data_IF_170110141376
#
_entry.id   IF_170110141376
#
_cell.length_a   1.000
_cell.length_b   1.000
_cell.length_c   1.000
_cell.angle_alpha   90.00
_cell.angle_beta   90.00
_cell.angle_gamma   90.00
#
_symmetry.space_group_name_H-M   'P 1'
#
loop_
_entity.id
_entity.type
_entity.pdbx_description
1 polymer ?
#
# COMPACT_ATOMS: atom_id res chain seq x y z
N UNK A 1 -16.62 5.95 2.86
CA UNK A 1 -16.42 4.86 2.28
C UNK A 1 -17.24 4.26 1.42
N UNK A 2 -17.74 4.72 0.25
CA UNK A 2 -18.62 4.37 -1.11
C UNK A 2 -17.74 4.69 -2.18
N UNK A 3 -16.68 3.67 -2.81
CA UNK A 3 -15.40 3.96 -3.52
C UNK A 3 -16.59 3.45 -4.78
N UNK A 4 -16.22 4.17 -6.19
CA UNK A 4 -16.72 3.61 -7.42
C UNK A 4 -16.70 2.34 -8.32
N UNK A 5 -15.06 1.67 -7.58
CA UNK A 5 -14.67 0.78 -7.64
C UNK A 5 -15.32 -0.46 -7.46
N UNK A 6 -16.33 -0.13 -6.35
CA UNK A 6 -16.54 -1.76 -5.73
C UNK A 6 -18.02 -1.62 -6.60
N UNK A 7 -18.60 -0.87 -7.19
CA UNK A 7 -19.30 -1.44 -8.07
C UNK A 7 -18.89 -1.38 -9.61
N UNK A 8 -17.69 -1.61 -10.07
CA UNK A 8 -17.08 -1.54 -11.01
C UNK A 8 -16.74 -2.91 -10.98
N UNK A 9 -15.98 -3.33 -10.03
CA UNK A 9 -15.67 -4.66 -10.02
C UNK A 9 -16.09 -5.84 -8.49
N UNK A 10 -17.31 -5.65 -8.96
CA UNK A 10 -18.90 -6.55 -7.53
C UNK A 10 -18.60 -7.62 -7.60
N UNK A 11 -17.71 -8.76 -8.26
CA UNK A 11 -17.00 -9.80 -7.98
C UNK A 11 -15.90 -9.80 -7.01
N UNK A 12 -15.31 -8.59 -7.22
CA UNK A 12 -14.14 -8.86 -6.03
C UNK A 12 -14.72 -8.32 -4.64
N UNK A 13 -14.59 -9.29 -3.63
CA UNK A 13 -14.07 -9.24 -2.30
C UNK A 13 -13.48 -7.99 -1.56
N UNK A 14 -13.99 -7.39 -0.55
CA UNK A 14 -13.54 -6.12 -0.30
C UNK A 14 -13.33 -5.98 1.24
N UNK A 15 -12.50 -6.62 2.07
CA UNK A 15 -12.12 -5.97 3.54
C UNK A 15 -11.60 -4.87 3.59
N UNK A 16 -12.44 -3.66 4.56
CA UNK A 16 -12.05 -2.62 4.24
C UNK A 16 -11.60 -2.50 6.38
N UNK A 17 -10.43 -2.27 6.65
CA UNK A 17 -9.69 -1.99 8.01
C UNK A 17 -8.83 -0.83 8.07
N UNK A 18 -9.55 -0.23 9.47
CA UNK A 18 -8.43 1.31 10.26
C UNK A 18 -7.90 0.55 11.09
N UNK A 19 -6.86 0.51 10.54
CA UNK A 19 -6.08 0.32 12.73
C UNK A 19 -5.19 1.03 13.13
N UNK A 20 -4.74 1.07 14.22
CA UNK A 20 -4.33 2.47 14.87
C UNK A 20 -2.80 1.49 15.18
N UNK A 21 -1.79 2.98 15.08
CA UNK A 21 -0.34 2.49 14.88
C UNK A 21 0.32 2.79 13.11
N UNK A 22 1.63 2.24 13.98
CA UNK A 22 2.62 2.78 12.02
C UNK A 22 2.21 1.59 11.27
N UNK A 23 1.49 2.34 9.93
CA UNK A 23 1.58 1.82 8.62
C UNK A 23 2.24 0.84 8.44
N UNK A 24 3.65 1.23 8.98
CA UNK A 24 4.78 0.22 7.83
C UNK A 24 4.60 -0.79 8.81
N UNK A 25 4.78 -0.95 9.93
CA UNK A 25 4.28 -2.05 10.42
C UNK A 25 3.35 -3.50 10.68
N UNK A 26 2.07 -2.14 10.47
CA UNK A 26 0.90 -3.09 9.90
C UNK A 26 0.65 -3.64 8.77
N UNK A 27 1.42 -2.99 7.47
CA UNK A 27 1.54 -3.53 6.48
C UNK A 27 2.15 -4.49 6.07
N UNK A 28 3.57 -4.33 6.94
CA UNK A 28 4.42 -5.56 7.09
C UNK A 28 3.59 -6.93 7.56
N UNK A 29 3.02 -6.80 8.47
CA UNK A 29 2.17 -7.95 9.49
C UNK A 29 1.22 -8.32 8.39
N UNK A 30 0.77 -7.52 7.79
CA UNK A 30 -0.82 -7.95 7.06
C UNK A 30 0.04 -9.22 5.48
N UNK A 31 1.26 -8.48 5.15
CA UNK A 31 1.88 -9.40 4.54
C UNK A 31 2.57 -10.81 4.67
N UNK A 32 1.99 -10.75 5.42
CA UNK A 32 2.86 -12.75 6.11
C UNK A 32 1.60 -13.26 5.21
N UNK A 33 0.35 -13.38 4.93
CA UNK A 33 -0.55 -13.75 4.56
C UNK A 33 -1.20 -13.30 2.87
N UNK A 34 -0.65 -12.02 2.77
CA UNK A 34 -0.74 -11.50 0.95
C UNK A 34 -0.51 -12.38 0.02
N UNK A 35 -0.46 -12.07 -1.24
CA UNK A 35 0.17 -12.97 -2.80
C UNK A 35 0.73 -11.58 -2.88
N UNK A 36 0.31 -9.95 -2.92
CA UNK A 36 0.98 -9.00 -2.89
C UNK A 36 0.34 -7.81 -2.61
N UNK A 37 1.32 -6.96 -1.89
CA UNK A 37 1.34 -5.99 -1.22
C UNK A 37 1.37 -4.85 -2.20
N UNK A 38 0.46 -4.14 -2.56
CA UNK A 38 -0.07 -2.73 -3.22
C UNK A 38 0.16 -1.44 -2.37
N UNK A 39 1.51 -0.71 -2.53
CA UNK A 39 1.69 0.90 -1.62
C UNK A 39 1.66 1.38 -3.34
N UNK A 40 1.34 2.71 -2.62
CA UNK A 40 1.54 4.28 -3.37
C UNK A 40 2.70 4.77 -3.03
N UNK A 41 3.37 5.35 -4.07
CA UNK A 41 4.64 6.46 -4.36
C UNK A 41 4.04 7.35 -3.68
N UNK A 42 4.71 8.57 -2.42
CA UNK A 42 4.41 9.45 -2.22
C UNK A 42 4.75 10.48 -3.12
N UNK A 43 4.18 11.30 -4.28
CA UNK A 43 5.00 12.50 -4.82
C UNK A 43 5.00 13.33 -3.88
N UNK A 44 6.52 14.01 -3.81
CA UNK A 44 6.82 15.23 -3.38
C UNK A 44 6.98 16.23 -4.29
N UNK A 45 6.68 17.65 -3.51
CA UNK A 45 6.44 18.81 -4.98
C UNK A 45 7.84 19.48 -5.16
N UNK A 46 8.67 18.83 -4.78
CA UNK A 46 10.29 19.66 -4.49
C UNK A 46 11.11 17.92 -5.02
N UNK A 47 11.30 18.28 -6.60
CA UNK A 47 12.18 16.97 -7.05
C UNK A 47 13.58 16.67 -6.39
N UNK A 48 13.89 16.69 -5.34
CA UNK A 48 15.27 15.90 -4.81
C UNK A 48 15.20 14.93 -5.04
N UNK A 49 15.50 14.11 -6.03
CA UNK A 49 16.02 12.55 -5.79
C UNK A 49 14.76 11.63 -5.64
N UNK A 50 14.68 10.01 -6.56
CA UNK A 50 13.53 9.11 -6.27
C UNK A 50 13.71 9.07 -4.79
N UNK A 51 12.44 9.66 -3.89
CA UNK A 51 12.36 9.38 -2.88
C UNK A 51 11.11 8.20 -2.69
N UNK A 52 11.29 7.18 -1.85
CA UNK A 52 10.00 5.99 -2.04
C UNK A 52 9.63 7.25 -0.20
N UNK A 53 8.52 7.24 -0.12
CA UNK A 53 8.00 7.11 1.59
C UNK A 53 8.28 6.43 2.46
N UNK A 54 8.55 6.42 3.76
CA UNK A 54 9.14 5.83 4.59
C UNK A 54 7.87 4.15 5.08
N UNK A 55 6.70 4.33 4.63
CA UNK A 55 6.04 3.16 4.54
C UNK A 55 6.07 2.33 3.64
N UNK A 56 6.12 2.77 2.22
CA UNK A 56 6.75 1.84 1.01
C UNK A 56 8.24 1.31 1.03
N UNK A 57 9.35 2.39 1.72
CA UNK A 57 10.02 1.92 1.64
C UNK A 57 10.57 0.57 2.91
N UNK A 58 9.71 -0.01 4.07
CA UNK A 58 9.84 -0.46 4.74
C UNK A 58 9.18 -1.41 4.21
N UNK A 59 8.28 -1.54 3.63
CA UNK A 59 7.63 -2.54 2.90
C UNK A 59 7.91 -3.17 1.59
N UNK A 60 9.05 -2.71 1.26
CA UNK A 60 9.68 -3.39 -0.04
C UNK A 60 10.87 -3.80 1.11
N UNK A 61 11.16 -3.50 2.06
CA UNK A 61 12.21 -4.42 2.16
C UNK A 61 11.90 -5.48 3.89
N UNK A 62 11.16 -5.31 4.32
CA UNK A 62 10.24 -5.98 4.89
C UNK A 62 9.16 -6.73 4.68
N UNK A 63 8.64 -6.82 3.61
CA UNK A 63 7.48 -8.02 3.47
C UNK A 63 8.18 -9.26 2.64
N UNK A 64 7.57 -10.36 3.34
CA UNK A 64 7.83 -11.46 2.66
C UNK A 64 6.98 -11.87 1.40
N UNK A 65 5.78 -11.16 1.04
CA UNK A 65 5.35 -10.70 -0.21
C UNK A 65 5.56 -9.97 -1.25
N UNK A 66 5.29 -10.25 -2.97
CA UNK A 66 6.14 -9.30 -3.70
C UNK A 66 5.24 -7.99 -3.62
N UNK A 67 6.33 -6.86 -3.77
CA UNK A 67 5.57 -5.59 -3.48
C UNK A 67 5.54 -4.84 -4.78
N UNK A 68 3.83 -3.71 -4.98
CA UNK A 68 4.00 -3.45 -6.24
C UNK A 68 3.63 -2.08 -5.38
N UNK A 69 4.85 -1.18 -5.98
CA UNK A 69 4.56 0.06 -6.25
C UNK A 69 4.11 0.86 -7.00
N UNK A 70 3.37 1.91 -6.65
CA UNK A 70 1.80 2.67 -7.74
C UNK A 70 1.74 3.79 -7.64
N UNK A 71 2.69 4.52 -8.87
CA UNK A 71 2.79 6.05 -8.60
C UNK A 71 1.36 6.50 -8.63
N UNK A 72 1.26 7.42 -7.73
CA UNK A 72 0.29 8.57 -7.57
C UNK A 72 0.15 9.73 -8.93
N UNK A 73 -0.63 9.59 -9.76
CA UNK A 73 -0.73 10.49 -10.90
C UNK A 73 -1.28 11.64 -10.49
#
# INVERSE_FOLDING_TARGET
>A
MRSPWRKRYAGVEVEAETVVGSSAYQLVEASQTARLVIVGRRSRTVPLGPHLGHTAHAVIHHSPAPVAVVPLT
#
